data_IF_598234192881
#
_entry.id   IF_598234192881
#
_cell.length_a   1.000
_cell.length_b   1.000
_cell.length_c   1.000
_cell.angle_alpha   90.00
_cell.angle_beta   90.00
_cell.angle_gamma   90.00
#
_symmetry.space_group_name_H-M   'P 1'
#
loop_
_entity.id
_entity.type
_entity.pdbx_description
1 polymer ?
#
# COMPACT_ATOMS: atom_id res chain seq x y z
N UNK A 1 -33.74 -39.79 9.12
CA UNK A 1 -33.07 -41.45 9.25
C UNK A 1 -31.25 -41.12 9.71
N UNK A 2 -31.16 -40.65 10.79
CA UNK A 2 -30.36 -41.32 11.87
C UNK A 2 -28.99 -42.23 11.26
N UNK A 3 -28.36 -42.16 11.89
CA UNK A 3 -27.70 -42.06 12.88
C UNK A 3 -26.39 -41.19 12.45
N UNK A 4 -25.34 -40.27 13.27
CA UNK A 4 -24.56 -40.77 14.60
C UNK A 4 -23.56 -42.06 14.61
N UNK A 5 -22.26 -41.82 14.92
CA UNK A 5 -21.66 -42.41 15.86
C UNK A 5 -20.39 -41.43 15.78
N UNK A 6 -19.60 -41.14 16.71
CA UNK A 6 -18.86 -41.04 18.03
C UNK A 6 -17.96 -41.56 18.42
N UNK A 7 -17.18 -40.99 19.23
CA UNK A 7 -15.62 -41.54 20.25
C UNK A 7 -15.01 -42.31 19.70
N UNK A 8 -13.94 -42.13 20.37
CA UNK A 8 -12.76 -41.86 21.28
C UNK A 8 -11.35 -41.85 20.73
N UNK A 9 -10.53 -41.41 21.43
CA UNK A 9 -9.99 -41.57 23.03
C UNK A 9 -8.86 -41.27 23.25
N UNK A 10 -8.65 -40.33 24.33
CA UNK A 10 -7.25 -39.97 24.97
C UNK A 10 -6.18 -41.21 25.21
N UNK A 11 -4.64 -40.63 25.25
CA UNK A 11 -4.08 -41.38 26.23
C UNK A 11 -2.89 -39.86 26.16
N UNK A 12 -2.66 -39.95 27.70
CA UNK A 12 -1.72 -38.86 28.28
C UNK A 12 -0.13 -39.74 28.46
N UNK A 13 0.71 -39.01 28.13
CA UNK A 13 1.85 -39.92 29.03
C UNK A 13 2.59 -39.16 29.73
N UNK A 14 3.14 -38.73 30.97
CA UNK A 14 4.01 -37.84 31.79
C UNK A 14 4.76 -38.89 32.08
N UNK A 15 6.54 -38.50 32.39
CA UNK A 15 7.08 -38.47 33.26
C UNK A 15 8.36 -37.82 33.19
N UNK A 16 8.97 -37.02 33.66
CA UNK A 16 9.28 -36.74 35.29
C UNK A 16 11.15 -37.43 35.06
N UNK A 17 11.93 -36.19 35.41
CA UNK A 17 12.25 -36.00 36.79
C UNK A 17 14.10 -36.37 36.60
N UNK A 18 14.63 -35.78 37.17
CA UNK A 18 15.81 -36.21 37.77
C UNK A 18 17.12 -35.87 36.90
N UNK A 19 18.37 -35.24 37.50
CA UNK A 19 18.74 -34.95 38.94
C UNK A 19 20.10 -34.71 38.98
N UNK A 20 20.47 -33.91 39.35
CA UNK A 20 21.98 -33.62 40.54
C UNK A 20 23.23 -33.52 39.61
N UNK A 21 24.24 -32.78 40.00
CA UNK A 21 25.08 -32.08 40.97
C UNK A 21 26.42 -32.13 40.92
N UNK A 22 27.07 -31.30 40.74
CA UNK A 22 27.99 -30.94 41.98
C UNK A 22 29.58 -30.61 41.29
N UNK A 23 29.62 -29.75 41.35
CA UNK A 23 30.56 -29.12 42.62
C UNK A 23 31.98 -28.29 42.13
N UNK A 24 32.10 -27.43 42.47
CA UNK A 24 33.19 -26.62 43.25
C UNK A 24 35.19 -26.26 42.95
N UNK A 25 35.29 -25.54 42.87
CA UNK A 25 36.96 -25.13 42.84
C UNK A 25 37.28 -24.06 42.20
N UNK A 26 37.35 -23.04 43.03
CA UNK A 26 38.53 -22.17 43.86
C UNK A 26 39.50 -21.42 43.11
N UNK A 27 39.54 -20.34 43.01
CA UNK A 27 40.41 -19.39 43.26
C UNK A 27 41.88 -19.62 42.68
N UNK A 28 42.84 -19.25 42.08
CA UNK A 28 43.36 -17.26 43.10
C UNK A 28 44.33 -16.46 41.70
N UNK A 29 44.09 -15.73 42.35
CA UNK A 29 44.72 -14.24 42.69
C UNK A 29 46.28 -14.20 41.63
N UNK A 30 47.01 -13.49 41.16
CA UNK A 30 47.26 -11.95 41.39
C UNK A 30 47.60 -10.72 40.45
N UNK A 31 47.46 -10.16 40.29
CA UNK A 31 48.47 -8.76 40.38
C UNK A 31 49.79 -8.47 39.54
N UNK A 32 49.26 -7.01 38.79
CA UNK A 32 50.62 -5.95 39.49
C UNK A 32 50.88 -5.48 38.13
N UNK A 33 50.66 -4.60 37.76
CA UNK A 33 51.70 -2.65 37.81
C UNK A 33 52.50 -2.96 36.00
N UNK A 34 52.60 -1.91 35.77
CA UNK A 34 52.35 -0.46 35.99
C UNK A 34 52.98 -0.06 34.46
N UNK A 35 52.76 1.12 34.17
CA UNK A 35 53.67 2.41 33.51
C UNK A 35 54.64 2.00 32.84
N UNK A 36 55.03 3.15 31.84
CA UNK A 36 54.98 4.89 31.36
C UNK A 36 54.71 5.03 30.01
N UNK A 37 54.02 6.38 29.77
CA UNK A 37 54.53 7.15 28.68
C UNK A 37 55.53 7.08 27.44
N UNK A 38 55.02 7.99 26.54
CA UNK A 38 54.35 9.42 26.69
C UNK A 38 54.88 9.40 25.08
N UNK A 39 53.90 10.56 24.26
CA UNK A 39 54.11 11.36 22.94
C UNK A 39 54.67 11.05 21.96
N UNK A 40 54.22 11.79 21.17
CA UNK A 40 53.20 12.36 20.25
C UNK A 40 52.97 12.64 18.96
N UNK A 41 51.74 13.37 18.46
CA UNK A 41 51.59 13.96 17.14
C UNK A 41 51.44 13.19 16.22
N UNK A 42 49.98 13.66 15.29
CA UNK A 42 49.85 14.92 14.43
C UNK A 42 48.37 14.44 13.92
N UNK A 43 47.87 15.17 13.79
CA UNK A 43 46.20 15.50 13.84
C UNK A 43 46.08 14.84 12.08
N UNK A 44 44.93 13.90 11.70
CA UNK A 44 44.30 14.63 10.56
C UNK A 44 42.80 14.25 11.05
N UNK A 45 41.61 15.53 10.68
CA UNK A 45 40.32 14.90 11.31
C UNK A 45 40.09 14.70 10.06
N UNK A 46 39.46 13.66 10.43
CA UNK A 46 38.45 12.99 9.63
C UNK A 46 36.92 13.41 10.33
N UNK A 47 36.16 13.89 9.95
CA UNK A 47 34.78 14.65 10.63
C UNK A 47 34.25 13.52 10.02
N UNK A 48 33.72 11.95 10.65
CA UNK A 48 33.18 11.54 10.57
C UNK A 48 31.47 11.52 11.40
N UNK A 49 31.14 12.20 11.20
CA UNK A 49 29.85 12.75 12.14
C UNK A 49 29.06 11.83 12.30
N UNK A 50 29.31 10.65 13.62
CA UNK A 50 28.54 9.37 13.50
C UNK A 50 27.50 10.57 14.39
N UNK A 51 25.78 10.36 13.26
CA UNK A 51 24.98 10.46 14.03
C UNK A 51 24.60 9.19 15.34
N UNK A 52 24.69 9.76 16.22
CA UNK A 52 24.21 8.66 17.07
C UNK A 52 23.06 8.03 16.89
N UNK A 53 22.33 6.77 16.55
CA UNK A 53 21.57 6.03 16.37
C UNK A 53 20.72 6.09 17.82
N UNK A 54 19.63 7.24 17.42
CA UNK A 54 18.11 7.36 18.48
C UNK A 54 17.51 5.80 18.33
N UNK A 55 17.72 5.16 19.76
CA UNK A 55 16.64 3.51 19.78
C UNK A 55 15.69 3.88 19.28
N UNK A 56 15.18 3.17 18.05
CA UNK A 56 14.04 3.31 18.09
C UNK A 56 12.83 2.75 18.76
N UNK A 57 11.58 3.63 19.05
CA UNK A 57 10.77 3.24 20.23
C UNK A 57 10.09 2.37 20.29
N UNK A 58 10.02 1.86 18.69
CA UNK A 58 9.35 0.45 18.60
C UNK A 58 10.36 -1.13 18.57
N UNK A 59 9.54 -2.27 19.15
CA UNK A 59 10.46 -3.21 18.51
C UNK A 59 10.03 -3.81 17.68
N UNK A 60 8.96 -3.69 16.90
CA UNK A 60 8.92 -4.65 14.94
C UNK A 60 7.70 -3.31 14.59
N UNK A 61 7.94 -3.00 13.17
CA UNK A 61 7.10 -2.11 12.35
C UNK A 61 5.72 -3.15 11.72
N UNK A 62 4.75 -3.43 11.77
CA UNK A 62 4.13 -3.98 10.18
C UNK A 62 3.27 -3.33 9.37
N UNK A 63 3.92 -3.25 8.36
CA UNK A 63 3.20 -2.33 7.34
C UNK A 63 2.40 -3.18 6.21
N UNK A 64 1.53 -2.54 5.25
CA UNK A 64 0.69 -3.30 4.07
C UNK A 64 1.65 -3.59 2.97
N UNK A 65 1.70 -4.85 2.54
CA UNK A 65 2.46 -5.06 1.52
C UNK A 65 1.38 -5.14 0.20
N UNK A 66 1.28 -4.58 -0.65
CA UNK A 66 0.04 -4.57 -1.42
C UNK A 66 1.22 -4.03 -3.12
N UNK A 67 0.90 -5.32 -4.04
CA UNK A 67 2.01 -4.79 -5.74
C UNK A 67 0.67 -4.12 -6.33
N UNK A 68 -0.35 -4.08 -6.75
CA UNK A 68 -1.29 -3.71 -7.47
C UNK A 68 -1.96 -2.27 -6.94
N UNK A 69 -2.23 -1.77 -8.24
CA UNK A 69 -2.39 -1.42 -9.35
C UNK A 69 -0.79 -1.98 -10.06
N UNK A 70 -0.03 -1.17 -9.64
CA UNK A 70 1.65 -1.23 -9.88
C UNK A 70 2.31 -0.39 -8.87
N UNK A 71 2.46 -0.98 -8.08
CA UNK A 71 2.96 -0.62 -6.63
C UNK A 71 4.97 -0.95 -6.21
N UNK A 72 5.35 -0.04 -7.64
CA UNK A 72 6.94 -0.12 -7.44
C UNK A 72 7.86 0.23 -6.25
N UNK A 73 7.08 0.97 -5.39
CA UNK A 73 7.95 1.47 -4.22
C UNK A 73 7.70 0.43 -3.08
N UNK A 74 7.06 -0.06 -3.35
CA UNK A 74 6.76 -1.57 -2.12
C UNK A 74 7.65 -2.71 -2.44
N UNK A 75 7.20 -2.69 -3.74
CA UNK A 75 8.36 -4.10 -4.04
C UNK A 75 9.83 -3.70 -3.58
N UNK A 76 10.17 -2.61 -4.49
CA UNK A 76 11.94 -2.70 -4.00
C UNK A 76 12.21 -2.04 -3.02
N UNK A 77 11.23 -1.31 -1.95
CA UNK A 77 11.28 -1.72 -0.23
C UNK A 77 11.96 -2.74 0.27
N UNK A 78 10.24 -4.06 0.10
CA UNK A 78 10.69 -5.22 0.32
C UNK A 78 11.93 -6.12 -0.10
N UNK A 79 12.18 -5.83 -1.54
CA UNK A 79 13.49 -6.55 -2.31
C UNK A 79 14.77 -6.07 -1.38
N UNK A 80 14.70 -4.92 -1.03
CA UNK A 80 16.37 -3.94 -0.67
C UNK A 80 15.92 -4.25 0.86
N UNK A 81 15.12 -4.44 1.78
CA UNK A 81 14.74 -3.73 2.88
C UNK A 81 15.57 -2.69 3.27
N UNK A 82 14.82 -1.59 2.70
CA UNK A 82 15.08 -0.04 3.23
C UNK A 82 14.54 -0.40 4.03
N UNK A 83 12.81 -0.34 4.83
CA UNK A 83 12.28 -0.26 6.26
C UNK A 83 13.58 -0.72 7.14
N UNK A 84 13.59 -2.18 7.46
CA UNK A 84 14.43 -2.64 8.39
C UNK A 84 15.92 -2.13 8.55
N UNK A 85 16.57 -1.72 7.28
CA UNK A 85 18.11 -1.01 7.86
C UNK A 85 17.52 0.51 8.24
N UNK A 86 16.66 0.99 8.20
CA UNK A 86 16.40 2.72 8.30
C UNK A 86 15.84 2.39 9.67
N UNK A 87 14.80 1.65 10.24
CA UNK A 87 14.42 1.67 11.26
C UNK A 87 15.15 0.24 12.57
N UNK A 88 16.02 0.04 11.95
CA UNK A 88 16.95 -0.99 12.82
C UNK A 88 15.81 -1.99 13.53
N UNK A 89 14.54 -2.22 13.08
CA UNK A 89 13.78 -3.17 14.24
C UNK A 89 13.33 -4.10 12.83
N UNK A 90 12.81 -5.28 12.81
CA UNK A 90 11.93 -6.07 12.24
C UNK A 90 10.90 -5.44 11.62
N UNK A 91 10.51 -5.92 10.42
CA UNK A 91 9.60 -5.39 8.76
C UNK A 91 8.74 -6.57 9.09
N UNK A 92 7.52 -6.22 9.55
CA UNK A 92 6.03 -7.42 8.87
C UNK A 92 5.41 -6.79 7.65
N UNK A 93 5.13 -7.40 7.13
CA UNK A 93 4.61 -7.46 6.00
C UNK A 93 2.71 -7.64 5.54
N UNK A 94 1.79 -7.13 5.94
CA UNK A 94 0.58 -7.48 5.60
C UNK A 94 -0.30 -7.62 4.23
N UNK A 95 -0.03 -8.68 3.46
CA UNK A 95 -0.73 -8.77 2.26
C UNK A 95 -2.33 -8.59 2.08
N UNK A 96 -2.88 -7.15 2.28
CA UNK A 96 -3.92 -6.60 2.38
C UNK A 96 -4.72 -5.86 1.15
N UNK A 97 -5.00 -6.53 0.15
CA UNK A 97 -4.95 -5.98 -1.22
C UNK A 97 -6.77 -5.18 -1.49
N UNK A 98 -7.43 -5.22 -0.37
CA UNK A 98 -8.45 -4.21 -0.08
C UNK A 98 -8.32 -2.94 0.47
N UNK A 99 -8.27 -1.71 0.37
CA UNK A 99 -8.57 -0.40 1.18
C UNK A 99 -9.27 -0.61 2.54
N UNK A 100 -10.77 -1.09 2.58
CA UNK A 100 -11.28 -1.48 3.87
C UNK A 100 -10.94 -2.59 4.96
N UNK A 101 -10.37 -3.51 4.29
CA UNK A 101 -9.02 -4.14 5.27
C UNK A 101 -7.80 -3.68 5.72
N UNK A 102 -7.37 -3.04 4.73
CA UNK A 102 -6.07 -2.20 5.43
C UNK A 102 -6.63 -1.25 6.31
N UNK A 103 -7.73 -0.25 5.76
CA UNK A 103 -7.82 0.80 7.20
C UNK A 103 -8.87 -0.03 8.60
N UNK A 104 -9.21 -1.33 8.00
CA UNK A 104 -9.88 -1.69 9.29
C UNK A 104 -8.47 -2.57 9.97
N UNK A 105 -7.19 -2.68 9.63
CA UNK A 105 -6.23 -3.50 10.16
C UNK A 105 -5.11 -2.12 10.77
N UNK A 106 -5.52 -0.80 10.43
CA UNK A 106 -4.65 0.51 10.98
C UNK A 106 -5.93 0.72 12.40
N UNK A 107 -6.50 0.57 12.00
CA UNK A 107 -7.60 1.00 13.69
C UNK A 107 -7.72 0.12 14.26
N UNK A 108 -7.15 -1.59 14.14
CA UNK A 108 -7.13 -2.61 15.20
C UNK A 108 -5.95 -1.99 16.02
N UNK A 109 -4.72 -2.02 15.08
CA UNK A 109 -3.33 -1.90 15.05
C UNK A 109 -2.65 -3.10 14.37
N UNK A 110 -3.40 -3.80 14.29
CA UNK A 110 -2.60 -4.69 13.63
C UNK A 110 -1.36 -4.26 12.75
N UNK A 111 -1.57 -3.26 11.94
CA UNK A 111 -0.60 -2.52 11.04
C UNK A 111 -0.38 -1.14 11.79
N UNK A 112 0.53 -0.80 11.69
CA UNK A 112 0.87 0.84 11.75
C UNK A 112 1.28 1.76 11.00
N UNK A 113 1.35 1.21 9.92
CA UNK A 113 1.20 1.97 8.56
C UNK A 113 0.72 1.32 7.14
N UNK A 114 -0.17 2.29 6.77
CA UNK A 114 -1.20 1.63 5.23
C UNK A 114 0.15 2.35 4.00
N UNK A 115 0.56 1.24 3.85
CA UNK A 115 2.01 1.67 2.63
C UNK A 115 1.15 1.43 1.11
N UNK A 116 0.78 2.37 0.64
CA UNK A 116 -0.38 2.44 -0.50
C UNK A 116 -1.58 2.17 -0.78
N UNK A 117 -2.14 2.80 0.42
CA UNK A 117 -3.85 3.01 0.17
C UNK A 117 -4.11 3.91 -0.51
N UNK A 118 -5.69 3.60 -1.30
CA UNK A 118 -6.09 4.90 -2.03
C UNK A 118 -6.89 5.86 -1.16
N UNK A 119 -6.73 7.02 -1.77
CA UNK A 119 -7.63 8.11 -1.35
C UNK A 119 -9.00 8.16 -0.84
N UNK A 120 -9.55 7.28 -1.53
CA UNK A 120 -11.51 7.00 -1.31
C UNK A 120 -11.23 6.24 -0.10
N UNK A 121 -10.26 5.30 0.24
CA UNK A 121 -10.36 4.60 1.45
C UNK A 121 -10.11 5.13 2.43
N UNK A 122 -8.82 6.08 2.68
CA UNK A 122 -8.86 7.15 3.58
C UNK A 122 -10.10 7.98 3.76
N UNK A 123 -10.70 8.26 3.04
CA UNK A 123 -11.60 9.60 3.03
C UNK A 123 -13.06 8.46 3.95
N UNK A 124 -13.31 7.33 3.19
CA UNK A 124 -14.24 6.82 3.85
C UNK A 124 -13.86 6.06 5.35
N UNK A 125 -12.99 5.95 5.84
CA UNK A 125 -12.63 5.91 7.05
C UNK A 125 -12.46 6.74 7.86
N UNK A 126 -11.93 7.75 7.87
CA UNK A 126 -11.97 9.27 8.47
C UNK A 126 -13.71 9.74 8.77
N UNK A 127 -14.09 9.59 7.42
CA UNK A 127 -15.97 10.05 7.27
C UNK A 127 -16.52 9.00 8.48
N UNK A 128 -16.21 7.51 8.71
CA UNK A 128 -16.74 6.71 9.75
C UNK A 128 -15.73 6.84 11.08
N UNK A 129 -15.29 8.28 11.41
CA UNK A 129 -14.80 8.71 13.16
C UNK A 129 -13.34 7.81 12.90
N UNK A 130 -12.52 7.22 11.81
CA UNK A 130 -11.37 6.32 12.40
C UNK A 130 -10.03 7.71 12.63
N UNK A 131 -8.99 7.43 13.38
CA UNK A 131 -7.95 7.82 13.54
C UNK A 131 -7.38 7.25 12.09
N UNK A 132 -7.07 7.84 10.86
CA UNK A 132 -6.11 7.87 10.09
C UNK A 132 -5.85 9.25 9.62
N UNK A 133 -4.36 8.94 9.13
CA UNK A 133 -3.72 10.31 8.98
C UNK A 133 -3.19 10.25 7.54
N UNK A 134 -2.88 10.75 6.68
CA UNK A 134 -1.76 10.97 5.30
C UNK A 134 -0.36 11.51 5.52
N UNK A 135 0.40 10.37 5.54
CA UNK A 135 2.17 10.86 6.07
C UNK A 135 2.62 11.76 4.99
N UNK A 136 2.26 10.86 3.51
CA UNK A 136 3.08 11.73 2.67
C UNK A 136 2.12 11.19 0.91
N UNK A 137 2.98 11.37 -0.26
CA UNK A 137 1.88 10.83 -1.51
C UNK A 137 3.08 9.22 -1.13
N UNK A 138 1.79 8.26 -2.38
CA UNK A 138 2.90 7.08 -2.63
C UNK A 138 2.77 6.99 -3.81
N UNK A 139 1.76 7.54 -5.02
CA UNK A 139 1.81 7.68 -6.13
C UNK A 139 0.23 8.27 -6.59
N UNK A 140 0.11 8.84 -8.17
CA UNK A 140 -0.74 9.49 -8.40
C UNK A 140 -0.64 8.96 -9.91
N UNK A 141 -1.86 8.17 -10.21
CA UNK A 141 -1.53 7.32 -11.75
C UNK A 141 -3.28 7.23 -12.40
N UNK A 142 -3.87 8.53 -12.63
CA UNK A 142 -5.00 8.56 -13.13
C UNK A 142 -5.51 7.19 -14.61
N UNK A 143 -4.11 7.29 -15.29
CA UNK A 143 -4.00 7.06 -16.50
C UNK A 143 -4.23 5.45 -16.62
N UNK A 144 -3.55 4.81 -15.03
CA UNK A 144 -4.05 3.26 -15.08
C UNK A 144 -5.05 2.58 -14.41
N UNK A 145 -6.09 3.56 -14.35
CA UNK A 145 -7.38 3.31 -14.21
C UNK A 145 -8.13 3.33 -15.46
N UNK A 146 -8.72 2.29 -15.68
CA UNK A 146 -9.38 1.87 -16.91
C UNK A 146 -10.49 1.54 -17.02
N UNK A 147 -11.45 1.94 -18.42
CA UNK A 147 -12.49 1.16 -18.42
C UNK A 147 -12.76 0.17 -19.86
N UNK A 148 -12.44 -0.86 -19.93
CA UNK A 148 -12.19 -2.08 -20.76
C UNK A 148 -13.65 -2.48 -21.25
N UNK A 149 -13.59 -2.93 -22.46
CA UNK A 149 -14.95 -3.35 -23.23
C UNK A 149 -14.19 -4.35 -24.25
N UNK A 150 -15.07 -5.33 -24.78
CA UNK A 150 -15.05 -5.93 -26.10
C UNK A 150 -15.75 -5.35 -27.54
N UNK A 151 -17.17 -4.59 -26.86
CA UNK A 151 -17.76 -3.76 -28.27
C UNK A 151 -17.26 -2.16 -28.17
N UNK A 152 -16.25 -2.33 -29.47
CA UNK A 152 -15.95 -0.82 -29.41
C UNK A 152 -16.72 0.52 -30.12
N UNK A 153 -18.60 -0.69 -30.18
CA UNK A 153 -19.17 1.02 -29.97
C UNK A 153 -19.39 1.94 -28.63
N UNK A 154 -18.83 0.99 -27.83
CA UNK A 154 -18.94 1.92 -26.07
C UNK A 154 -17.82 2.73 -26.15
N UNK A 155 -18.20 4.40 -26.80
CA UNK A 155 -17.45 5.26 -26.64
C UNK A 155 -17.75 6.24 -26.05
N UNK A 156 -19.00 6.48 -25.42
CA UNK A 156 -19.85 7.92 -24.99
C UNK A 156 -20.13 7.45 -23.32
N UNK A 157 -20.71 8.25 -22.64
CA UNK A 157 -21.23 7.37 -21.15
C UNK A 157 -22.47 6.73 -21.51
N UNK A 158 -23.23 7.95 -22.67
CA UNK A 158 -24.56 7.23 -22.79
C UNK A 158 -24.66 5.67 -23.47
N UNK A 159 -23.80 5.17 -24.56
CA UNK A 159 -23.36 3.93 -25.06
C UNK A 159 -23.72 2.77 -24.03
N UNK A 160 -23.29 3.48 -22.38
CA UNK A 160 -23.22 2.41 -21.21
C UNK A 160 -24.63 2.40 -20.86
N UNK A 161 -25.84 2.85 -21.55
CA UNK A 161 -27.12 2.82 -20.63
C UNK A 161 -27.34 1.52 -20.45
N UNK A 162 -27.99 0.52 -19.61
CA UNK A 162 -28.16 -0.51 -19.60
C UNK A 162 -27.60 -1.71 -19.51
N UNK A 163 -26.54 -1.64 -19.74
CA UNK A 163 -24.73 -2.18 -19.79
C UNK A 163 -24.67 -3.03 -18.22
N UNK A 164 -23.73 -4.30 -18.67
CA UNK A 164 -23.72 -4.44 -17.30
C UNK A 164 -21.99 -4.55 -17.21
N UNK A 165 -21.44 -3.83 -16.06
CA UNK A 165 -20.58 -2.63 -15.33
C UNK A 165 -19.73 -3.68 -14.57
N UNK A 166 -18.52 -4.23 -14.25
CA UNK A 166 -18.01 -4.76 -13.64
C UNK A 166 -16.89 -4.16 -12.82
N UNK A 167 -16.48 -3.94 -11.32
CA UNK A 167 -15.33 -3.57 -10.57
C UNK A 167 -15.70 -3.25 -9.31
N UNK A 168 -14.58 -3.06 -8.44
CA UNK A 168 -14.52 -2.83 -6.97
C UNK A 168 -15.20 -1.60 -6.48
N UNK A 169 -16.03 -2.09 -5.90
CA UNK A 169 -16.93 -0.51 -4.83
C UNK A 169 -16.07 -0.10 -4.03
N UNK A 170 -15.95 1.64 -3.66
CA UNK A 170 -15.68 2.05 -3.42
C UNK A 170 -13.98 2.37 -3.13
N UNK A 171 -13.37 2.04 -4.40
CA UNK A 171 -12.01 2.38 -5.34
C UNK A 171 -12.35 3.37 -6.49
N UNK A 172 -11.06 3.80 -6.59
CA UNK A 172 -10.70 4.80 -7.83
C UNK A 172 -11.50 4.17 -9.28
N UNK A 173 -11.56 3.23 -9.04
CA UNK A 173 -12.00 2.43 -10.45
C UNK A 173 -14.02 2.79 -9.79
N UNK A 174 -14.28 2.57 -9.05
CA UNK A 174 -16.35 2.83 -8.76
C UNK A 174 -16.16 4.64 -9.23
N UNK A 175 -15.56 5.35 -8.58
CA UNK A 175 -14.73 6.97 -8.74
C UNK A 175 -14.70 7.25 -10.08
N UNK A 176 -14.07 6.59 -11.16
CA UNK A 176 -13.91 6.58 -12.30
C UNK A 176 -15.20 6.43 -13.02
N UNK A 177 -16.04 5.64 -13.14
CA UNK A 177 -17.26 4.85 -13.26
C UNK A 177 -18.34 5.82 -13.36
N UNK A 178 -18.39 6.28 -11.86
CA UNK A 178 -19.37 7.48 -11.79
C UNK A 178 -18.53 9.04 -12.24
N UNK A 179 -17.66 9.38 -12.45
CA UNK A 179 -17.50 10.56 -12.99
C UNK A 179 -17.71 10.49 -14.28
N UNK A 180 -17.14 9.58 -15.10
CA UNK A 180 -17.53 9.01 -16.56
C UNK A 180 -19.28 9.19 -17.30
N UNK A 181 -20.13 8.53 -16.50
CA UNK A 181 -21.38 8.64 -16.26
C UNK A 181 -21.76 10.51 -15.95
N UNK A 182 -21.66 10.73 -14.91
CA UNK A 182 -21.91 12.07 -14.50
C UNK A 182 -21.42 13.11 -15.81
N UNK A 183 -20.68 13.05 -16.64
CA UNK A 183 -20.36 13.73 -18.35
C UNK A 183 -21.37 13.48 -18.63
N UNK A 184 -22.82 12.68 -18.84
CA UNK A 184 -24.03 12.34 -19.31
C UNK A 184 -24.99 12.76 -18.80
N UNK A 185 -25.04 13.28 -17.02
CA UNK A 185 -25.97 13.47 -16.12
C UNK A 185 -26.46 12.05 -16.24
N UNK A 186 -25.84 10.79 -16.07
CA UNK A 186 -26.26 9.56 -15.66
C UNK A 186 -25.79 9.25 -14.54
N UNK A 187 -26.08 8.27 -13.99
CA UNK A 187 -25.19 7.82 -12.57
C UNK A 187 -25.68 6.25 -12.64
N UNK A 188 -25.33 5.60 -11.40
CA UNK A 188 -24.80 4.13 -11.71
C UNK A 188 -26.37 3.20 -11.90
N UNK A 189 -27.56 4.12 -11.43
CA UNK A 189 -29.21 3.59 -11.92
C UNK A 189 -29.59 3.60 -13.82
N UNK A 190 -28.27 3.66 -14.13
CA UNK A 190 -28.83 4.03 -15.97
C UNK A 190 -27.92 2.92 -16.20
N UNK A 191 -26.75 1.91 -15.32
CA UNK A 191 -26.39 1.00 -16.02
C UNK A 191 -26.51 -0.28 -14.66
N UNK A 192 -25.61 -1.84 -15.15
CA UNK A 192 -26.57 -2.72 -14.02
C UNK A 192 -24.78 -2.89 -13.59
N UNK A 193 -24.49 -1.79 -12.31
CA UNK A 193 -23.26 -2.67 -11.66
C UNK A 193 -23.22 -3.33 -10.72
N UNK A 194 -22.08 -4.26 -10.82
CA UNK A 194 -21.64 -5.76 -10.21
C UNK A 194 -20.31 -5.26 -9.65
N UNK A 195 -20.28 -5.34 -8.05
CA UNK A 195 -19.27 -5.53 -7.14
C UNK A 195 -18.40 -6.79 -7.34
N UNK A 196 -17.42 -6.42 -7.96
CA UNK A 196 -16.23 -7.70 -8.03
C UNK A 196 -14.89 -7.72 -7.92
N UNK A 197 -14.20 -8.15 -7.88
CA UNK A 197 -12.77 -8.02 -8.01
C UNK A 197 -12.14 -7.53 -8.88
N UNK A 198 -10.87 -6.97 -9.41
CA UNK A 198 -10.41 -6.78 -10.98
C UNK A 198 -10.73 -7.80 -11.62
N UNK A 199 -9.87 -9.04 -10.99
CA UNK A 199 -9.33 -10.29 -11.80
C UNK A 199 -11.37 -10.72 -12.11
N UNK A 200 -12.06 -10.63 -11.19
CA UNK A 200 -12.94 -11.43 -11.79
C UNK A 200 -14.29 -10.93 -12.44
N UNK A 201 -14.31 -9.21 -12.63
CA UNK A 201 -14.12 -8.54 -13.13
C UNK A 201 -13.89 -8.56 -14.98
N UNK A 202 -12.45 -9.22 -15.05
CA UNK A 202 -11.88 -9.45 -16.10
C UNK A 202 -12.27 -10.49 -16.85
N UNK A 203 -12.49 -11.51 -15.89
CA UNK A 203 -12.85 -12.58 -16.01
C UNK A 203 -14.37 -13.09 -16.56
N UNK A 204 -15.28 -11.93 -16.17
CA UNK A 204 -16.42 -11.91 -16.25
C UNK A 204 -16.88 -11.31 -17.95
N UNK A 205 -15.73 -10.62 -18.04
CA UNK A 205 -15.39 -9.54 -19.99
C UNK A 205 -14.87 -10.82 -20.55
N UNK A 206 -14.17 -11.28 -20.18
CA UNK A 206 -13.80 -12.50 -20.99
C UNK A 206 -14.67 -13.58 -21.52
N UNK A 207 -15.65 -13.99 -20.53
CA UNK A 207 -16.76 -14.42 -20.96
C UNK A 207 -18.12 -14.42 -21.20
N UNK A 208 -18.10 -13.04 -21.56
CA UNK A 208 -19.44 -12.35 -21.97
C UNK A 208 -20.27 -11.54 -21.01
N UNK A 209 -19.74 -12.19 -19.72
CA UNK A 209 -21.46 -11.85 -18.72
C UNK A 209 -21.09 -10.17 -18.19
N UNK A 210 -19.91 -9.74 -18.86
CA UNK A 210 -19.22 -8.28 -17.97
C UNK A 210 -19.92 -8.19 -19.80
N UNK A 211 -20.32 -6.90 -19.66
CA UNK A 211 -19.93 -5.83 -21.11
C UNK A 211 -18.49 -4.62 -20.65
N UNK A 212 -18.64 -4.51 -19.57
CA UNK A 212 -17.27 -3.47 -19.33
C UNK A 212 -17.12 -3.73 -17.90
N UNK A 213 -15.17 -3.91 -18.35
CA UNK A 213 -15.16 -4.49 -16.65
C UNK A 213 -13.98 -3.02 -16.30
N UNK A 214 -14.16 -2.57 -15.06
CA UNK A 214 -13.12 -1.67 -14.62
C UNK A 214 -12.03 -2.46 -14.04
N UNK A 215 -10.69 -1.87 -14.55
CA UNK A 215 -9.15 -3.04 -14.18
C UNK A 215 -8.65 -1.90 -14.60
N UNK A 216 -7.20 -2.40 -13.63
CA UNK A 216 -6.22 -1.47 -13.31
C UNK A 216 -4.69 -2.13 -13.17
N UNK A 217 -3.66 -1.60 -13.47
CA UNK A 217 -2.49 -2.33 -13.17
C UNK A 217 -2.20 -3.29 -14.23
N UNK A 218 -1.28 -4.54 -14.17
CA UNK A 218 -1.23 -6.08 -15.23
C UNK A 218 -2.44 -6.21 -15.72
N UNK A 219 -3.41 -6.20 -14.97
CA UNK A 219 -4.92 -6.62 -15.62
C UNK A 219 -5.40 -5.70 -16.73
N UNK A 220 -4.75 -4.48 -16.43
CA UNK A 220 -5.88 -3.16 -17.60
C UNK A 220 -4.94 -3.75 -18.77
N UNK A 221 -3.60 -3.61 -18.95
CA UNK A 221 -1.92 -3.84 -19.47
C UNK A 221 -2.90 -4.91 -20.47
N UNK A 222 -3.35 -6.16 -19.79
CA UNK A 222 -3.45 -7.19 -20.31
C UNK A 222 -4.67 -7.42 -21.30
N UNK A 223 -5.82 -6.61 -21.07
CA UNK A 223 -6.99 -6.52 -21.83
C UNK A 223 -6.29 -5.32 -23.19
N UNK A 224 -5.36 -4.66 -22.94
CA UNK A 224 -5.06 -3.74 -23.91
C UNK A 224 -4.47 -4.55 -24.97
N UNK A 225 -3.26 -5.00 -24.56
CA UNK A 225 -2.48 -6.48 -25.09
C UNK A 225 -3.18 -7.27 -25.94
N UNK A 226 -4.65 -7.57 -25.34
CA UNK A 226 -5.55 -8.56 -26.04
C UNK A 226 -6.52 -7.99 -27.29
N UNK A 227 -6.48 -6.88 -27.39
CA UNK A 227 -7.29 -5.99 -28.30
C UNK A 227 -8.25 -6.19 -27.77
N UNK A 228 -8.54 -5.60 -26.52
CA UNK A 228 -10.21 -4.64 -25.72
C UNK A 228 -9.84 -3.22 -26.28
N UNK A 229 -10.93 -2.85 -26.57
CA UNK A 229 -11.72 -1.59 -26.37
C UNK A 229 -11.03 -0.64 -25.09
N UNK A 230 -10.39 0.32 -25.02
CA UNK A 230 -10.59 1.09 -23.94
C UNK A 230 -11.37 1.98 -24.57
N UNK A 231 -12.45 2.22 -23.24
CA UNK A 231 -14.03 2.91 -22.99
C UNK A 231 -13.33 4.20 -22.56
N UNK A 232 -12.79 4.19 -21.60
CA UNK A 232 -12.01 5.34 -20.86
C UNK A 232 -11.06 5.10 -20.09
N UNK A 233 -10.12 6.07 -19.56
CA UNK A 233 -9.24 5.99 -18.06
C UNK A 233 -9.47 7.04 -17.46
N UNK A 234 -9.00 7.47 -16.67
CA UNK A 234 -8.74 8.24 -15.94
C UNK A 234 -8.53 9.57 -15.76
N UNK A 235 -7.38 9.66 -16.98
CA UNK A 235 -6.95 10.94 -17.25
C UNK A 235 -8.18 12.59 -17.23
N UNK A 236 -8.26 13.02 -16.23
CA UNK A 236 -9.34 14.51 -16.48
C UNK A 236 -10.63 13.90 -15.90
N UNK A 237 -10.86 12.89 -15.35
CA UNK A 237 -11.85 12.61 -14.42
C UNK A 237 -11.58 12.11 -13.08
N UNK A 238 -10.39 11.40 -12.71
CA UNK A 238 -10.36 11.07 -11.21
C UNK A 238 -8.69 11.39 -10.92
N UNK A 239 -8.78 11.99 -9.63
CA UNK A 239 -7.13 12.27 -9.69
C UNK A 239 -5.98 10.92 -8.98
N UNK A 240 -7.19 9.82 -8.75
CA UNK A 240 -6.75 8.42 -8.70
C UNK A 240 -5.24 8.88 -7.90
N UNK A 241 -5.09 9.37 -6.41
CA UNK A 241 -4.85 9.27 -4.87
C UNK A 241 -4.22 8.09 -4.61
N UNK A 242 -2.78 7.65 -4.29
CA UNK A 242 -2.42 6.84 -3.44
C UNK A 242 -1.48 7.54 -2.23
N UNK A 243 -1.92 7.21 -1.22
CA UNK A 243 -0.96 7.59 -0.30
C UNK A 243 -0.27 6.40 0.88
N UNK A 244 0.48 6.97 1.47
CA UNK A 244 0.98 6.32 3.44
C UNK A 244 0.50 7.23 3.86
N UNK A 245 -0.30 6.21 4.79
CA UNK A 245 -0.96 7.25 6.33
C UNK A 245 -1.03 6.23 7.12
N UNK A 246 -1.14 6.54 8.06
CA UNK A 246 -0.89 6.09 9.52
C UNK A 246 -2.25 6.38 10.87
N UNK A 247 -2.43 6.53 12.07
CA UNK A 247 -3.10 7.20 12.45
C UNK A 247 -2.33 8.39 13.48
N UNK A 248 -3.47 9.25 13.52
CA UNK A 248 -2.78 10.25 14.46
C UNK A 248 -1.75 9.98 16.07
N UNK A 249 -2.39 8.68 16.64
CA UNK A 249 -1.88 8.38 17.45
C UNK A 249 -0.04 7.73 17.44
N UNK A 250 -0.02 6.91 16.75
CA UNK A 250 1.23 6.79 15.76
C UNK A 250 2.14 7.85 15.87
N UNK A 251 2.10 8.58 14.95
CA UNK A 251 2.79 9.74 14.81
C UNK A 251 3.02 10.50 15.72
N UNK A 252 1.90 10.77 16.95
CA UNK A 252 2.56 11.51 18.10
C UNK A 252 3.36 10.76 19.37
N UNK A 253 3.05 9.26 19.17
CA UNK A 253 3.61 8.68 20.53
C UNK A 253 5.42 7.99 19.50
N UNK A 254 5.14 8.18 18.33
CA UNK A 254 6.46 7.80 17.47
C UNK A 254 7.20 8.50 16.70
N UNK A 255 7.62 9.31 16.55
CA UNK A 255 8.05 10.15 15.72
C UNK A 255 9.55 10.19 15.43
N UNK A 256 10.10 9.60 15.93
CA UNK A 256 11.52 8.93 15.54
C UNK A 256 11.05 7.80 14.27
N UNK A 257 10.39 7.27 14.74
CA UNK A 257 10.09 6.09 13.56
C UNK A 257 9.33 6.22 12.40
N UNK A 258 8.69 7.87 12.74
CA UNK A 258 7.95 8.49 11.24
C UNK A 258 9.18 9.23 10.59
N UNK A 259 10.48 9.58 11.22
CA UNK A 259 11.23 10.54 10.82
C UNK A 259 12.33 8.95 9.99
N UNK A 260 12.39 8.27 10.84
CA UNK A 260 13.47 6.79 9.77
C UNK A 260 12.17 6.28 8.48
N UNK A 261 10.82 6.51 8.44
CA UNK A 261 10.23 5.90 7.46
C UNK A 261 9.98 6.50 6.27
N UNK A 262 10.30 8.38 6.52
CA UNK A 262 10.62 9.54 5.39
C UNK A 262 11.64 9.33 4.78
N UNK A 263 12.95 9.22 6.03
CA UNK A 263 14.37 8.98 5.08
C UNK A 263 14.35 7.61 4.07
N UNK A 264 13.46 6.25 4.85
CA UNK A 264 13.95 5.78 3.75
C UNK A 264 13.35 5.28 2.45
N UNK A 265 11.62 6.27 2.49
CA UNK A 265 11.05 6.50 1.06
C UNK A 265 12.18 7.68 0.26
N UNK A 266 12.76 8.74 1.22
CA UNK A 266 13.79 9.28 0.25
C UNK A 266 14.53 8.05 -0.46
N UNK A 267 15.06 6.99 0.00
CA UNK A 267 16.10 6.28 -0.18
C UNK A 267 15.37 5.16 -0.75
N UNK A 268 14.29 4.64 -0.98
CA UNK A 268 13.64 4.10 -2.05
C UNK A 268 13.45 4.69 -3.15
N UNK A 269 13.20 6.66 -3.24
CA UNK A 269 13.19 7.06 -4.52
C UNK A 269 14.35 7.46 -5.38
N UNK A 270 15.32 7.27 -4.39
CA UNK A 270 16.79 7.22 -4.85
C UNK A 270 17.44 6.19 -5.63
N UNK A 271 16.61 5.01 -5.14
CA UNK A 271 17.59 3.64 -5.64
C UNK A 271 16.73 3.63 -7.23
N UNK A 272 15.35 3.90 -7.17
CA UNK A 272 14.73 3.76 -8.33
C UNK A 272 14.81 4.95 -9.04
N UNK A 273 15.29 5.73 -8.88
CA UNK A 273 15.75 6.64 -9.95
C UNK A 273 17.56 6.30 -10.48
N UNK A 274 18.01 5.89 -9.63
CA UNK A 274 19.23 5.52 -9.94
C UNK A 274 19.75 3.93 -10.82
N UNK A 275 18.74 3.38 -10.00
CA UNK A 275 18.94 1.77 -10.91
C UNK A 275 17.64 0.94 -11.32
N UNK A 276 17.11 2.01 -12.33
CA UNK A 276 16.06 2.28 -13.32
C UNK A 276 15.65 0.63 -13.82
N UNK A 277 16.86 0.04 -14.88
CA UNK A 277 16.78 -0.81 -15.41
C UNK A 277 16.21 -2.09 -13.96
N UNK A 278 17.46 -2.52 -13.09
CA UNK A 278 17.69 -3.47 -12.24
C UNK A 278 16.02 -3.01 -11.15
N UNK A 279 15.46 -1.88 -11.05
CA UNK A 279 13.61 -1.81 -10.54
C UNK A 279 12.84 -2.56 -11.56
N UNK A 280 13.06 -2.17 -12.70
CA UNK A 280 11.80 -2.99 -13.90
C UNK A 280 12.19 -4.56 -13.61
N UNK A 281 13.70 -4.10 -13.65
CA UNK A 281 13.53 -6.18 -13.82
C UNK A 281 12.83 -6.58 -12.37
N UNK A 282 13.00 -6.01 -11.03
CA UNK A 282 12.50 -6.38 -10.00
C UNK A 282 11.39 -6.72 -9.73
N UNK A 283 10.53 -5.42 -10.23
CA UNK A 283 9.20 -5.40 -10.19
C UNK A 283 8.53 -6.50 -11.14
N UNK A 284 9.42 -6.69 -13.15
CA UNK A 284 8.75 -7.55 -13.45
C UNK A 284 8.81 -9.03 -12.98
N UNK A 285 10.06 -9.31 -12.64
CA UNK A 285 10.37 -10.26 -11.56
C UNK A 285 9.10 -11.05 -10.40
N UNK A 286 8.61 -9.95 -9.54
CA UNK A 286 7.73 -9.78 -8.67
C UNK A 286 6.28 -9.85 -9.19
N UNK A 287 5.97 -9.30 -10.62
CA UNK A 287 4.36 -9.78 -10.67
C UNK A 287 4.48 -10.65 -11.68
N UNK A 288 5.41 -11.27 -12.56
CA UNK A 288 5.15 -12.38 -12.92
C UNK A 288 5.06 -12.12 -14.82
N UNK A 289 5.18 -10.88 -15.08
CA UNK A 289 5.41 -9.62 -16.47
C UNK A 289 6.72 -9.53 -16.74
N UNK A 290 6.06 -9.37 -18.76
CA UNK A 290 7.75 -8.50 -19.19
C UNK A 290 8.08 -7.25 -18.40
N UNK A 291 9.66 -6.83 -18.79
CA UNK A 291 10.37 -6.01 -18.36
C UNK A 291 9.72 -5.04 -19.36
N UNK A 292 9.22 -4.78 -20.66
CA UNK A 292 8.84 -4.08 -21.52
C UNK A 292 7.39 -3.55 -21.18
N UNK A 293 6.25 -4.60 -20.69
CA UNK A 293 5.09 -4.42 -20.16
C UNK A 293 5.58 -3.46 -18.66
N UNK A 294 6.03 -3.53 -17.51
CA UNK A 294 6.21 -2.82 -16.54
C UNK A 294 7.02 -1.48 -16.72
N UNK A 295 7.74 -1.12 -17.99
CA UNK A 295 8.23 -0.04 -18.60
C UNK A 295 6.94 1.05 -19.16
N UNK A 296 6.37 0.26 -19.76
CA UNK A 296 5.30 1.02 -20.64
C UNK A 296 4.23 1.34 -19.44
N UNK A 297 3.85 0.53 -18.21
CA UNK A 297 2.92 0.66 -17.03
C UNK A 297 3.47 2.22 -16.37
N UNK A 298 4.64 1.85 -16.07
CA UNK A 298 5.53 2.64 -15.00
C UNK A 298 5.84 4.33 -15.58
N UNK A 299 5.53 4.45 -17.07
CA UNK A 299 5.05 6.00 -17.62
C UNK A 299 3.86 6.48 -17.16
N UNK A 300 2.58 6.29 -16.67
CA UNK A 300 1.41 6.05 -16.17
C UNK A 300 1.89 7.09 -14.41
N UNK A 301 2.75 6.48 -13.86
CA UNK A 301 2.56 6.89 -12.44
C UNK A 301 4.11 8.07 -11.77
N UNK A 302 3.40 8.49 -11.22
CA UNK A 302 3.86 10.02 -10.93
C UNK A 302 4.40 9.48 -8.98
N UNK A 303 5.56 8.79 -8.46
CA UNK A 303 5.81 8.60 -7.40
C UNK A 303 6.22 9.15 -6.16
N UNK A 304 6.06 10.74 -6.37
CA UNK A 304 6.51 11.83 -6.00
C UNK A 304 6.25 11.67 -4.38
N UNK A 305 7.22 11.61 -3.39
CA UNK A 305 6.30 11.63 -1.68
C UNK A 305 5.68 12.61 -1.39
N UNK A 306 6.05 14.15 -1.95
CA UNK A 306 5.60 15.30 -1.65
C UNK A 306 3.86 15.29 -1.55
N UNK A 307 3.41 16.35 -0.24
CA UNK A 307 1.79 16.43 -0.48
C UNK A 307 1.81 18.01 -0.97
N UNK A 308 1.39 18.35 -2.35
CA UNK A 308 0.81 19.10 -3.03
C UNK A 308 -0.27 19.84 -2.55
N UNK A 309 -0.70 21.09 -2.75
CA UNK A 309 -1.77 21.88 -2.65
C UNK A 309 -2.35 20.80 -4.17
N UNK A 310 -2.05 21.06 -5.20
CA UNK A 310 -2.99 19.97 -6.51
C UNK A 310 -3.54 18.60 -5.89
N UNK A 311 -2.80 17.70 -4.95
CA UNK A 311 -3.08 16.84 -4.13
C UNK A 311 -4.21 16.60 -2.86
N UNK A 312 -4.35 17.88 -2.16
CA UNK A 312 -5.08 18.20 -1.70
C UNK A 312 -6.40 18.87 -2.11
N UNK A 313 -6.39 19.50 -2.88
CA UNK A 313 -7.57 19.48 -4.64
C UNK A 313 -8.05 18.02 -4.45
N UNK A 314 -7.15 17.18 -4.91
CA UNK A 314 -7.42 15.97 -5.59
C UNK A 314 -8.11 14.92 -4.32
N UNK A 315 -8.19 15.21 -3.18
CA UNK A 315 -8.52 14.36 -1.99
C UNK A 315 -9.98 15.22 -1.74
N UNK A 316 -9.94 16.61 -1.74
CA UNK A 316 -11.43 17.06 -1.74
C UNK A 316 -12.62 16.83 -2.79
N UNK A 317 -11.97 16.71 -4.00
CA UNK A 317 -12.63 16.64 -5.18
C UNK A 317 -13.20 14.56 -4.95
N UNK A 318 -12.41 14.22 -4.23
CA UNK A 318 -12.52 12.77 -4.51
C UNK A 318 -14.00 12.71 -2.80
N UNK A 319 -13.34 13.49 -1.87
CA UNK A 319 -14.36 13.63 -0.82
C UNK A 319 -15.57 14.22 -1.22
N UNK A 320 -15.87 15.14 -2.30
CA UNK A 320 -16.95 15.87 -2.50
C UNK A 320 -18.16 14.60 -3.36
N UNK A 321 -17.21 13.82 -4.10
CA UNK A 321 -17.99 13.46 -5.03
C UNK A 321 -18.02 12.09 -4.43
N UNK A 322 -17.65 11.70 -3.35
CA UNK A 322 -17.87 10.36 -2.15
C UNK A 322 -19.35 11.07 -1.34
N UNK A 323 -19.55 12.10 -1.33
CA UNK A 323 -20.66 12.77 -0.17
C UNK A 323 -21.53 13.17 -1.42
N UNK A 324 -21.23 13.29 -2.50
CA UNK A 324 -22.80 13.46 -3.64
C UNK A 324 -22.76 12.29 -4.20
N UNK A 325 -22.09 10.94 -4.14
CA UNK A 325 -22.65 9.68 -4.54
C UNK A 325 -23.31 8.94 -3.37
N UNK A 326 -23.34 9.53 -1.99
CA UNK A 326 -23.69 8.92 -1.11
C UNK A 326 -23.19 7.89 -0.34
N UNK A 327 -22.03 7.88 -0.90
CA UNK A 327 -20.56 6.97 -0.27
C UNK A 327 -19.74 7.53 1.48
N UNK A 328 -20.42 8.65 1.24
CA UNK A 328 -20.39 9.08 2.93
C UNK A 328 -21.28 10.45 2.94
N UNK A 329 -21.94 9.97 4.72
CA UNK A 329 -23.33 10.67 4.99
C UNK A 329 -23.02 12.86 5.26
N UNK A 330 -21.50 12.40 5.61
CA UNK A 330 -21.42 14.10 5.75
C UNK A 330 -20.64 14.73 5.14
N UNK A 331 -19.70 15.95 4.50
CA UNK A 331 -18.97 16.44 4.19
C UNK A 331 -17.72 17.00 4.75
N UNK A 332 -16.80 16.10 4.20
CA UNK A 332 -15.12 15.80 5.07
C UNK A 332 -14.02 16.99 4.32
N UNK A 333 -13.72 18.01 5.44
CA UNK A 333 -12.93 18.53 5.70
C UNK A 333 -11.44 17.91 5.23
N UNK A 334 -10.74 17.76 3.93
CA UNK A 334 -9.67 16.58 3.48
C UNK A 334 -8.43 17.10 4.15
N UNK A 335 -8.57 18.83 4.77
CA UNK A 335 -7.27 19.07 5.72
C UNK A 335 -7.15 18.48 6.79
N UNK A 336 -8.20 18.06 7.30
CA UNK A 336 -7.67 17.45 8.24
C UNK A 336 -7.33 15.85 8.85
N UNK A 337 -7.11 15.23 7.36
CA UNK A 337 -6.27 14.21 6.90
C UNK A 337 -5.16 14.06 7.16
N UNK A 338 -4.31 15.37 6.65
CA UNK A 338 -2.96 15.76 6.04
C UNK A 338 -2.09 15.97 7.88
N UNK A 339 -1.23 15.52 8.01
CA UNK A 339 -0.39 15.79 9.14
C UNK A 339 0.23 16.97 9.58
N UNK A 340 0.15 18.04 10.23
CA UNK A 340 0.59 19.27 10.13
C UNK A 340 1.90 19.34 10.83
#
# INVERSE_FOLDING_TARGET
>A
MKKLIALGLAACMTFSLAGCSGSAGKETEAASAAQTAAETSAEAETSAKATADAETSIDKLTVTYVTSPLNVPTIIEKDQGIFEKELGVPVEYAELTSGADQTQALASGDVQVLYAVGATSVILSAANGADIKVLNMYSRSPKAFCMYSKDESLTTPESLKGKTIAGPTGTNLHELLVSYLAQADMTLDDVNYVNMSIPDAKAGLDGGSVDVALLAGATAYNAEQQGYHLVADGEGLISALIAVATTQKFYDEHPDVIKKLNAAQEEIASYMADNQEATMETVAATLDLDVDAVKEMYGFYDFSTEITDADKEGFQKTADFMYESGMIENELDVNTLFIQ
#
